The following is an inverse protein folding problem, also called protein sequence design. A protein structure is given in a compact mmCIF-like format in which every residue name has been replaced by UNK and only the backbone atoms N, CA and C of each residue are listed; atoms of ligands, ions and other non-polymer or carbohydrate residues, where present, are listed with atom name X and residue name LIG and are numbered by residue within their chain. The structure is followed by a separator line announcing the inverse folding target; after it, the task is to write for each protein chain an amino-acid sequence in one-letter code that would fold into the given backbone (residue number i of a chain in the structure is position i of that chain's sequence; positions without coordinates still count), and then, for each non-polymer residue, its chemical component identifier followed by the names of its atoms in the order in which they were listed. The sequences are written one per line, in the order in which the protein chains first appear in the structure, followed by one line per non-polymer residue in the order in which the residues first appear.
data_IF_084318855897
#
_entry.id   IF_084318855897
#
_cell.length_a   1.000
_cell.length_b   1.000
_cell.length_c   1.000
_cell.angle_alpha   90.00
_cell.angle_beta   90.00
_cell.angle_gamma   90.00
#
_symmetry.space_group_name_H-M   'P 1'
#
loop_
_entity.id
_entity.type
_entity.pdbx_description
1 polymer ?
#
# COMPACT_ATOMS: atom_id res chain seq x y z
N UNK A 1 -8.54 -8.20 -13.19
CA UNK A 1 -7.14 -7.05 -12.94
C UNK A 1 -6.07 -8.41 -13.43
N UNK A 2 -4.89 -8.76 -12.39
CA UNK A 2 -4.17 -10.60 -13.34
C UNK A 2 -4.58 -11.05 -14.53
N UNK A 3 -5.80 -11.57 -14.50
CA UNK A 3 -6.10 -12.30 -16.06
C UNK A 3 -6.63 -11.32 -17.23
N UNK A 4 -6.94 -10.00 -16.47
CA UNK A 4 -7.15 -8.56 -17.84
C UNK A 4 -6.21 -8.14 -18.56
N UNK A 5 -5.07 -8.43 -17.24
CA UNK A 5 -3.80 -7.21 -17.57
C UNK A 5 -2.82 -8.51 -17.68
N UNK A 6 -2.82 -9.50 -18.03
CA UNK A 6 -2.02 -10.97 -18.14
C UNK A 6 -0.87 -10.83 -17.24
N UNK A 7 -0.50 -10.82 -15.89
CA UNK A 7 0.77 -10.95 -15.29
C UNK A 7 -0.08 -11.88 -14.13
N UNK A 8 1.06 -12.99 -13.49
CA UNK A 8 1.00 -14.02 -12.36
C UNK A 8 1.28 -12.64 -11.16
N UNK A 9 0.60 -13.45 -9.89
CA UNK A 9 1.19 -12.61 -9.12
C UNK A 9 0.95 -13.51 -7.37
N UNK A 10 1.70 -13.45 -6.59
CA UNK A 10 1.80 -13.99 -5.16
C UNK A 10 1.03 -13.12 -4.63
N UNK A 11 0.07 -13.48 -3.27
CA UNK A 11 -0.34 -13.07 -2.66
C UNK A 11 0.04 -13.65 -1.03
N UNK A 12 1.16 -12.10 -0.11
CA UNK A 12 1.53 -12.38 1.15
C UNK A 12 0.74 -11.93 1.98
N UNK A 13 0.98 -12.03 3.29
CA UNK A 13 0.56 -10.83 4.53
C UNK A 13 1.71 -10.51 4.56
N UNK A 14 1.65 -9.06 5.03
CA UNK A 14 2.78 -8.07 6.12
C UNK A 14 2.91 -8.59 6.70
N UNK A 15 4.36 -8.64 7.72
CA UNK A 15 4.41 -9.79 9.04
C UNK A 15 3.93 -8.82 10.31
N UNK A 16 3.34 -7.51 10.12
CA UNK A 16 2.68 -6.72 11.39
C UNK A 16 1.25 -6.80 10.99
N UNK A 17 0.39 -6.96 9.73
CA UNK A 17 -0.63 -7.05 9.66
C UNK A 17 -1.30 -5.81 9.79
N UNK A 18 -0.59 -4.84 9.35
CA UNK A 18 -1.06 -2.98 9.42
C UNK A 18 -0.76 -2.25 8.25
N UNK A 19 -1.78 -1.09 8.57
CA UNK A 19 -1.32 -0.33 7.37
C UNK A 19 -0.68 1.35 7.97
N UNK A 20 0.53 1.05 8.65
CA UNK A 20 0.94 2.51 9.97
C UNK A 20 1.75 3.19 8.98
N UNK A 21 1.99 3.98 10.19
CA UNK A 21 2.45 5.79 9.51
C UNK A 21 3.86 5.56 9.09
N UNK A 22 4.33 7.01 8.81
CA UNK A 22 5.83 7.32 8.58
C UNK A 22 6.50 7.38 10.67
N UNK A 23 7.49 6.74 11.17
CA UNK A 23 8.17 6.97 11.69
C UNK A 23 8.47 8.28 12.41
N UNK A 24 9.08 8.90 13.39
CA UNK A 24 9.25 9.75 14.16
C UNK A 24 10.89 9.98 13.15
N UNK A 25 11.85 8.83 12.69
CA UNK A 25 12.92 8.81 12.33
C UNK A 25 12.88 8.91 10.64
N UNK A 26 11.47 8.61 10.09
CA UNK A 26 11.10 8.95 8.39
C UNK A 26 11.50 7.94 8.06
N UNK A 27 11.16 6.99 8.72
CA UNK A 27 11.18 5.15 7.98
C UNK A 27 9.64 5.12 7.96
N UNK A 28 9.30 3.77 7.17
CA UNK A 28 7.73 3.70 6.62
C UNK A 28 7.69 2.09 7.60
N UNK A 29 6.75 1.71 8.31
CA UNK A 29 6.15 0.35 8.44
C UNK A 29 5.21 -0.09 7.81
N UNK A 30 4.69 -1.27 8.48
CA UNK A 30 3.28 -2.15 7.87
C UNK A 30 3.32 -2.58 6.54
N UNK A 31 2.39 -1.98 5.49
CA UNK A 31 2.16 -2.61 4.23
C UNK A 31 2.88 -0.71 3.06
N UNK A 32 3.21 -0.10 3.99
CA UNK A 32 3.70 1.23 3.51
C UNK A 32 4.97 0.72 3.40
N UNK A 33 6.03 0.16 4.17
CA UNK A 33 7.30 -0.35 4.05
C UNK A 33 7.34 -1.08 2.69
N UNK A 34 6.87 -1.91 2.94
CA UNK A 34 6.95 -3.07 2.02
C UNK A 34 6.68 -3.05 0.57
N UNK A 35 6.36 -1.40 0.15
CA UNK A 35 5.88 -0.81 -0.58
C UNK A 35 7.70 0.12 -1.26
N UNK A 36 7.74 0.87 -0.40
CA UNK A 36 8.88 1.40 -0.27
C UNK A 36 10.10 0.96 -0.19
N UNK A 37 10.33 0.09 -0.18
CA UNK A 37 11.45 -0.66 0.12
C UNK A 37 11.33 -2.01 -0.93
N UNK A 38 10.53 -1.86 -1.62
CA UNK A 38 10.54 -2.67 -3.04
C UNK A 38 10.28 -4.13 -3.07
N UNK A 39 9.60 -4.35 -1.46
CA UNK A 39 9.21 -5.81 -1.15
C UNK A 39 8.17 -6.01 -1.83
N UNK A 40 7.16 -5.37 -2.07
CA UNK A 40 5.59 -5.66 -2.60
C UNK A 40 6.03 -4.38 -4.03
N UNK A 41 4.97 -5.02 -5.06
CA UNK A 41 4.73 -4.01 -6.37
C UNK A 41 3.51 -3.14 -5.81
N UNK A 42 2.60 -3.71 -5.34
CA UNK A 42 1.44 -3.43 -5.11
C UNK A 42 0.67 -4.01 -4.12
N UNK A 43 0.20 -3.16 -3.39
CA UNK A 43 -0.40 -3.11 -2.11
C UNK A 43 -2.07 -3.23 -2.23
N UNK A 44 -2.67 -4.30 -1.69
CA UNK A 44 -4.64 -3.77 -1.72
C UNK A 44 -4.84 -4.10 -0.78
N UNK A 45 -5.67 -3.09 0.05
CA UNK A 45 -6.04 -2.78 1.64
C UNK A 45 -7.01 -1.18 1.39
N UNK A 46 -7.67 -1.03 2.64
CA UNK A 46 -8.29 -0.42 3.00
C UNK A 46 -7.44 0.72 3.41
N UNK A 47 -6.28 1.55 2.48
CA UNK A 47 -5.76 2.35 3.08
C UNK A 47 -6.06 3.69 2.71
N UNK A 48 -6.23 4.86 3.99
CA UNK A 48 -6.43 6.25 3.35
C UNK A 48 -5.01 6.89 2.47
N UNK A 49 -5.73 7.79 1.60
CA UNK A 49 -5.20 8.59 0.61
C UNK A 49 -4.99 9.57 1.86
N UNK A 50 -3.48 10.14 1.91
CA UNK A 50 -3.11 11.28 2.36
C UNK A 50 -1.63 11.53 1.59
N UNK A 51 -1.39 13.18 1.96
CA UNK A 51 -0.32 13.64 1.13
C UNK A 51 0.84 12.70 1.63
N UNK A 52 1.06 13.04 2.66
CA UNK A 52 2.21 12.36 3.27
C UNK A 52 2.50 10.59 2.81
N UNK A 53 1.52 10.07 2.65
CA UNK A 53 1.53 9.25 1.61
C UNK A 53 1.83 8.65 0.29
N UNK A 54 0.88 9.65 -0.25
CA UNK A 54 1.44 10.09 -1.75
C UNK A 54 2.69 10.87 -2.24
N UNK A 55 3.34 11.01 -0.65
CA UNK A 55 4.90 11.94 -1.29
C UNK A 55 5.80 10.42 -1.32
N UNK A 56 5.24 9.41 -0.88
CA UNK A 56 6.25 7.80 -0.71
C UNK A 56 5.74 6.91 -1.66
N UNK A 57 4.46 6.66 -2.45
CA UNK A 57 3.85 5.63 -3.17
C UNK A 57 3.11 6.41 -4.09
N UNK A 58 2.59 5.59 -5.58
CA UNK A 58 1.78 6.04 -5.98
C UNK A 58 0.54 5.78 -5.68
N UNK A 59 -0.73 6.08 -5.64
CA UNK A 59 -2.16 5.63 -5.50
C UNK A 59 -2.85 4.92 -6.67
N UNK A 60 -3.55 4.24 -7.03
CA UNK A 60 -4.76 4.48 -8.06
C UNK A 60 -5.69 5.07 -7.42
N UNK A 61 -6.69 5.67 -8.56
CA UNK A 61 -7.86 6.48 -7.90
C UNK A 61 -8.87 5.22 -7.29
N UNK A 62 -9.58 5.74 -6.30
CA UNK A 62 -10.07 4.98 -4.78
C UNK A 62 -11.30 4.50 -5.60
N UNK A 63 -11.26 3.18 -5.26
CA UNK A 63 -12.03 2.16 -5.49
C UNK A 63 -13.45 2.36 -4.49
N UNK A 64 -13.24 3.27 -3.06
CA UNK A 64 -14.27 2.88 -2.17
C UNK A 64 -14.35 4.53 -1.43
N UNK A 65 -15.35 5.09 -0.90
CA UNK A 65 -15.41 6.66 -0.53
C UNK A 65 -15.92 5.75 0.94
N UNK A 66 -15.00 6.34 2.25
CA UNK A 66 -14.74 6.01 3.10
C UNK A 66 -16.09 6.84 4.21
N UNK A 67 -17.19 6.78 3.80
CA UNK A 67 -18.53 6.97 4.24
C UNK A 67 -18.96 8.77 4.21
N UNK A 68 -19.54 8.92 3.96
CA UNK A 68 -20.78 9.84 4.21
C UNK A 68 -21.23 10.26 5.13
#
# INVERSE_FOLDING_TARGET
IANEEGFDYEVFLNPENSNKKLEVIGTWNGLMRDLVNDKAYKAISDLPITNERSEAVDFTMPFMKLGD
#
